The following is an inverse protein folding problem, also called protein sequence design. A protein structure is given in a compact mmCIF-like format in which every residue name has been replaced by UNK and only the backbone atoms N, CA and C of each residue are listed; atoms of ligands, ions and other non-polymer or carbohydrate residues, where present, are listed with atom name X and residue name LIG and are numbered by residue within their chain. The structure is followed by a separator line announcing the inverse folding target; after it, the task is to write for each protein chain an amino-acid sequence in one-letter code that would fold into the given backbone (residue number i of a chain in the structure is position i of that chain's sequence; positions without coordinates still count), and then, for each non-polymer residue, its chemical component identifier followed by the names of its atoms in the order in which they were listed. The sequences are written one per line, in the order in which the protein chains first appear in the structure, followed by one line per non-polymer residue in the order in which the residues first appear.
data_IF_408653851755
#
_entry.id   IF_408653851755
#
_cell.length_a   1.000
_cell.length_b   1.000
_cell.length_c   1.000
_cell.angle_alpha   90.00
_cell.angle_beta   90.00
_cell.angle_gamma   90.00
#
_symmetry.space_group_name_H-M   'P 1'
#
loop_
_entity.id
_entity.type
_entity.pdbx_description
1 polymer ?
#
# COMPACT_ATOMS: atom_id res chain seq x y z
N UNK A 1 3.17 1.62 12.00
CA UNK A 1 2.83 0.63 12.19
C UNK A 1 4.14 0.09 13.21
N UNK A 2 3.96 -1.29 13.93
CA UNK A 2 4.71 -2.32 14.23
C UNK A 2 4.60 -3.44 14.16
N UNK A 3 5.77 -4.33 14.24
CA UNK A 3 5.81 -5.90 14.10
C UNK A 3 6.66 -6.13 15.05
N UNK A 4 6.34 -7.46 16.15
CA UNK A 4 7.00 -8.12 16.53
C UNK A 4 7.57 -9.48 16.53
N UNK A 5 7.17 -9.74 15.10
CA UNK A 5 8.01 -11.09 14.67
C UNK A 5 8.92 -10.37 13.48
N UNK A 6 9.88 -10.71 13.80
CA UNK A 6 10.82 -9.70 12.51
C UNK A 6 10.83 -10.61 11.04
N UNK A 7 10.37 -11.70 11.38
CA UNK A 7 10.32 -13.29 10.10
C UNK A 7 8.93 -13.00 9.46
N UNK A 8 7.98 -12.15 9.75
CA UNK A 8 6.57 -12.17 9.41
C UNK A 8 6.46 -11.19 8.42
N UNK A 9 6.37 -11.11 6.81
CA UNK A 9 6.05 -9.76 6.32
C UNK A 9 4.67 -9.50 6.22
N UNK A 10 3.94 -10.34 7.22
CA UNK A 10 2.64 -9.70 7.27
C UNK A 10 2.70 -8.74 8.99
N UNK A 11 2.57 -7.48 8.89
CA UNK A 11 2.57 -6.57 9.92
C UNK A 11 0.47 -6.62 10.17
N UNK A 12 0.46 -6.86 11.54
CA UNK A 12 -0.92 -6.80 11.52
C UNK A 12 -0.82 -6.27 13.42
N UNK A 13 -0.68 -5.37 13.49
CA UNK A 13 -0.45 -4.22 14.38
C UNK A 13 -1.75 -3.08 13.73
N UNK A 14 -2.32 -2.26 14.79
CA UNK A 14 -2.82 -1.58 14.33
C UNK A 14 -2.12 0.06 13.73
N UNK A 15 -2.77 0.60 12.81
CA UNK A 15 -1.89 2.30 12.40
C UNK A 15 -1.84 3.01 13.38
N UNK A 16 -0.94 4.17 13.33
CA UNK A 16 -0.35 4.77 14.61
C UNK A 16 -0.14 6.38 13.69
N UNK A 17 -0.44 7.43 14.22
CA UNK A 17 -0.43 8.81 13.21
C UNK A 17 0.96 8.92 13.98
N UNK A 18 1.52 8.54 15.15
CA UNK A 18 3.09 9.16 15.37
C UNK A 18 3.97 7.89 15.37
N UNK A 19 5.37 8.02 15.05
CA UNK A 19 6.44 6.66 15.72
C UNK A 19 6.53 6.90 16.95
N UNK A 20 6.47 7.34 17.66
CA UNK A 20 6.73 7.17 19.31
C UNK A 20 5.07 6.45 19.60
N UNK A 21 4.14 7.10 18.98
CA UNK A 21 2.86 6.34 19.37
C UNK A 21 2.67 4.50 19.27
N UNK A 22 3.77 4.57 17.91
CA UNK A 22 3.78 2.63 17.36
C UNK A 22 4.43 2.22 18.60
N UNK A 23 5.40 2.53 18.87
CA UNK A 23 6.44 2.43 19.97
C UNK A 23 6.19 1.79 21.01
N UNK A 24 5.22 2.94 21.70
CA UNK A 24 4.92 2.80 23.08
C UNK A 24 3.66 1.46 23.10
N UNK A 25 3.23 1.44 22.01
CA UNK A 25 1.86 0.22 22.13
C UNK A 25 3.25 -1.55 21.02
N UNK A 26 4.01 -0.87 20.96
CA UNK A 26 4.77 -2.02 20.41
C UNK A 26 5.26 -2.65 21.87
N UNK A 27 5.90 -1.21 22.79
CA UNK A 27 6.48 -2.08 23.97
C UNK A 27 5.29 -2.59 24.68
N UNK A 28 4.17 -2.08 25.05
CA UNK A 28 3.31 -2.74 25.66
C UNK A 28 3.01 -4.05 25.65
N UNK A 29 2.77 -4.30 24.67
CA UNK A 29 1.98 -5.49 23.52
C UNK A 29 3.40 -6.69 23.75
N UNK A 30 5.03 -6.01 23.15
CA UNK A 30 5.57 -7.06 23.80
C UNK A 30 6.41 -7.44 24.88
N UNK A 31 6.04 -6.22 26.06
CA UNK A 31 5.83 -7.01 27.48
C UNK A 31 5.10 -7.75 28.03
N UNK A 32 3.33 -7.31 27.56
CA UNK A 32 2.49 -8.45 27.98
C UNK A 32 3.25 -9.72 27.25
N UNK A 33 3.34 -9.77 26.19
CA UNK A 33 4.10 -11.14 25.37
C UNK A 33 4.93 -11.98 26.02
N UNK A 34 6.05 -10.69 26.47
CA UNK A 34 7.12 -11.36 27.42
C UNK A 34 6.57 -11.71 29.31
N UNK A 35 5.67 -11.38 29.45
CA UNK A 35 4.92 -11.99 31.16
C UNK A 35 4.22 -13.13 30.92
N UNK A 36 3.75 -13.31 29.58
CA UNK A 36 3.41 -14.55 28.64
C UNK A 36 3.97 -15.84 28.95
N UNK A 37 4.92 -15.31 27.98
CA UNK A 37 6.34 -16.35 27.19
C UNK A 37 7.01 -15.63 27.20
N UNK A 38 8.28 -15.77 28.07
CA UNK A 38 9.52 -14.98 27.61
C UNK A 38 10.30 -15.45 26.67
N UNK A 39 10.19 -16.90 26.04
CA UNK A 39 10.79 -17.55 25.21
C UNK A 39 10.41 -16.96 24.24
N UNK A 40 9.19 -16.64 23.92
CA UNK A 40 8.51 -16.39 22.66
C UNK A 40 8.67 -14.83 21.90
N UNK A 41 9.79 -14.53 22.49
CA UNK A 41 9.98 -13.14 22.52
C UNK A 41 11.03 -12.53 21.71
N UNK A 42 11.18 -11.85 20.80
CA UNK A 42 12.64 -11.08 20.19
C UNK A 42 12.98 -10.16 21.29
N UNK A 43 13.83 -9.86 21.16
CA UNK A 43 14.23 -8.80 21.89
C UNK A 43 14.35 -7.14 21.45
N UNK A 44 13.89 -7.63 19.73
CA UNK A 44 13.81 -6.54 18.82
C UNK A 44 12.37 -6.69 18.11
N UNK A 45 11.94 -5.31 17.53
CA UNK A 45 10.67 -5.20 17.13
C UNK A 45 10.83 -4.38 16.15
N UNK A 46 10.21 -4.06 15.09
CA UNK A 46 10.26 -2.97 13.74
C UNK A 46 9.17 -2.31 14.31
N UNK A 47 9.40 -0.78 13.49
CA UNK A 47 8.50 0.02 13.40
C UNK A 47 8.30 0.41 11.52
N UNK A 48 7.48 0.90 11.23
CA UNK A 48 7.52 1.33 9.60
C UNK A 48 6.15 2.06 9.39
N UNK A 49 6.34 2.97 8.19
CA UNK A 49 5.16 3.95 7.61
C UNK A 49 4.50 3.10 7.20
N UNK A 50 3.15 3.40 7.47
CA UNK A 50 2.14 2.00 6.56
C UNK A 50 1.86 3.30 5.20
N UNK A 51 1.82 2.60 4.24
CA UNK A 51 1.40 3.33 2.70
C UNK A 51 0.45 2.58 2.55
N UNK A 52 -0.87 2.92 2.47
CA UNK A 52 -1.99 2.28 1.56
C UNK A 52 -1.89 2.24 0.11
N UNK A 53 -2.32 1.37 -0.30
CA UNK A 53 -1.94 0.89 -1.98
C UNK A 53 -3.26 1.49 -2.68
N UNK A 54 -2.62 2.47 -3.27
CA UNK A 54 -3.35 3.15 -4.25
C UNK A 54 -3.83 2.66 -5.98
N UNK A 55 -5.07 2.19 -5.84
CA UNK A 55 -5.38 1.15 -7.13
C UNK A 55 -5.42 2.33 -8.12
N UNK A 56 -4.74 2.10 -9.78
CA UNK A 56 -4.51 2.58 -10.75
C UNK A 56 -4.54 1.97 -11.75
N UNK A 57 -5.02 2.66 -13.09
CA UNK A 57 -4.99 1.86 -14.09
C UNK A 57 -4.20 2.81 -15.68
N UNK A 58 -3.12 2.16 -16.49
CA UNK A 58 -2.55 2.89 -17.08
C UNK A 58 -3.29 3.22 -18.00
N UNK A 59 -3.62 4.67 -18.95
CA UNK A 59 -4.43 4.65 -19.61
C UNK A 59 -3.62 4.11 -21.51
N UNK A 60 -2.25 4.68 -21.00
CA UNK A 60 -1.71 3.85 -22.72
C UNK A 60 -1.91 2.62 -22.82
N UNK A 61 -2.00 1.57 -21.61
CA UNK A 61 -2.16 0.47 -21.87
C UNK A 61 -3.85 -0.03 -22.71
N UNK A 62 -4.70 0.93 -22.14
CA UNK A 62 -6.18 1.16 -22.45
C UNK A 62 -5.52 1.36 -23.76
N UNK A 63 -4.83 2.39 -24.60
CA UNK A 63 -5.19 3.09 -25.59
C UNK A 63 -4.40 1.72 -26.64
N UNK A 64 -3.92 1.16 -25.77
CA UNK A 64 -3.46 0.12 -26.81
C UNK A 64 -4.05 -1.11 -26.81
N UNK A 65 -4.96 -1.08 -25.82
CA UNK A 65 -6.07 -2.34 -26.17
C UNK A 65 -7.45 -1.65 -27.02
N UNK A 66 -7.87 -0.65 -26.79
CA UNK A 66 -8.96 0.30 -28.20
C UNK A 66 -8.24 -0.44 -29.26
N UNK A 67 -6.76 0.33 -29.65
CA UNK A 67 -6.83 0.37 -30.96
C UNK A 67 -6.11 -1.18 -31.55
N UNK A 68 -5.83 -1.98 -30.76
CA UNK A 68 -6.02 -3.44 -30.89
C UNK A 68 -7.37 -3.97 -31.39
N UNK A 69 -8.25 -3.70 -30.36
CA UNK A 69 -9.30 -4.47 -30.95
C UNK A 69 -9.82 -3.60 -32.21
N UNK A 70 -10.27 -2.46 -32.76
CA UNK A 70 -10.35 -1.72 -33.57
C UNK A 70 -9.87 -2.33 -34.75
N UNK A 71 -8.36 -2.88 -34.63
CA UNK A 71 -7.50 -3.69 -36.16
C UNK A 71 -8.30 -4.68 -35.97
N UNK A 72 -8.48 -5.76 -35.02
CA UNK A 72 -9.15 -6.82 -35.13
C UNK A 72 -10.45 -6.50 -35.89
N UNK A 73 -11.15 -5.87 -35.41
CA UNK A 73 -12.72 -5.59 -36.25
C UNK A 73 -12.65 -5.07 -37.75
N UNK A 74 -11.83 -4.15 -37.90
CA UNK A 74 -11.75 -2.80 -39.17
C UNK A 74 -10.65 -3.32 -39.85
N UNK A 75 -9.57 -4.38 -39.75
CA UNK A 75 -8.14 -4.15 -40.35
C UNK A 75 -8.12 -2.81 -40.56
N UNK A 76 -6.60 -2.52 -41.49
CA UNK A 76 -6.11 -1.94 -41.86
C UNK A 76 -6.68 -0.38 -42.18
N UNK A 77 -8.28 -0.33 -41.91
CA UNK A 77 -8.65 0.64 -42.14
C UNK A 77 -8.57 1.70 -40.51
N UNK A 78 -8.12 0.86 -39.63
CA UNK A 78 -8.00 1.58 -38.28
C UNK A 78 -6.54 1.24 -37.68
N UNK A 79 -5.74 1.57 -38.65
CA UNK A 79 -4.20 1.65 -38.56
C UNK A 79 -3.38 2.66 -37.85
N UNK A 80 -4.56 3.99 -38.52
CA UNK A 80 -4.01 5.40 -37.91
C UNK A 80 -4.96 5.94 -37.26
N UNK A 81 -5.86 5.25 -36.41
CA UNK A 81 -6.58 5.66 -35.36
C UNK A 81 -6.02 5.39 -33.96
N UNK A 82 -5.95 6.51 -33.05
CA UNK A 82 -5.43 7.16 -31.44
C UNK A 82 -3.55 7.05 -31.87
N UNK A 83 -3.21 7.12 -33.42
CA UNK A 83 -1.94 7.88 -33.67
C UNK A 83 -1.22 8.82 -33.26
N UNK A 84 -2.24 9.81 -33.08
CA UNK A 84 -2.30 11.54 -32.99
C UNK A 84 -2.38 11.76 -31.69
N UNK A 85 -2.84 11.28 -30.73
CA UNK A 85 -3.01 11.86 -29.24
C UNK A 85 -2.15 12.49 -28.97
N UNK A 86 -2.33 13.96 -28.37
CA UNK A 86 -1.30 14.35 -27.63
C UNK A 86 -1.20 14.03 -26.61
N UNK A 87 0.24 14.35 -25.87
CA UNK A 87 0.68 13.68 -24.40
C UNK A 87 -0.04 14.37 -23.27
N UNK A 88 -0.60 15.44 -23.75
CA UNK A 88 -1.75 16.05 -22.43
C UNK A 88 -3.00 15.84 -22.70
N UNK A 89 -3.87 15.05 -23.85
CA UNK A 89 -4.59 14.13 -23.60
C UNK A 89 -4.71 13.29 -23.22
N UNK A 90 -3.62 12.56 -23.32
CA UNK A 90 -3.33 11.03 -22.59
C UNK A 90 -3.74 11.33 -20.82
N UNK A 91 -2.78 12.42 -20.52
CA UNK A 91 -2.34 13.12 -19.14
C UNK A 91 -4.10 13.08 -18.59
N UNK A 92 -4.91 13.63 -19.47
CA UNK A 92 -6.11 13.78 -18.95
C UNK A 92 -7.11 12.40 -19.21
N UNK A 93 -6.91 11.48 -19.52
CA UNK A 93 -7.26 10.43 -19.93
C UNK A 93 -6.62 9.39 -18.43
N UNK A 94 -5.77 9.62 -18.40
CA UNK A 94 -4.97 9.08 -16.82
C UNK A 94 -5.46 9.20 -15.76
N UNK A 95 -6.05 10.44 -15.86
CA UNK A 95 -6.53 11.37 -14.09
C UNK A 95 -8.38 10.74 -14.76
N UNK A 96 -9.02 11.30 -15.57
CA UNK A 96 -10.47 10.61 -15.95
C UNK A 96 -10.58 9.20 -15.32
N UNK A 97 -10.04 8.40 -15.73
CA UNK A 97 -9.80 6.72 -15.58
C UNK A 97 -9.64 6.20 -14.51
N UNK A 98 -8.63 6.95 -13.95
CA UNK A 98 -8.31 6.71 -11.96
C UNK A 98 -9.56 7.48 -11.39
N UNK A 99 -10.07 8.22 -11.58
CA UNK A 99 -11.11 8.61 -10.83
C UNK A 99 -12.37 7.68 -11.20
N UNK A 100 -12.55 7.54 -12.02
CA UNK A 100 -13.46 6.53 -12.54
C UNK A 100 -13.17 5.34 -11.42
N UNK A 101 -12.20 4.48 -11.87
CA UNK A 101 -12.16 3.49 -11.12
C UNK A 101 -12.03 3.44 -9.54
N UNK A 102 -11.33 4.57 -8.82
CA UNK A 102 -11.63 4.93 -7.28
C UNK A 102 -12.94 5.01 -6.94
N UNK A 103 -13.66 6.09 -7.86
CA UNK A 103 -15.24 6.21 -7.39
C UNK A 103 -15.94 4.80 -7.13
N UNK A 104 -15.76 3.95 -8.19
CA UNK A 104 -16.34 2.80 -8.30
C UNK A 104 -16.04 1.88 -7.24
N UNK A 105 -14.66 1.47 -6.92
CA UNK A 105 -13.97 0.48 -5.86
C UNK A 105 -15.11 1.61 -4.54
N UNK A 106 -14.60 2.59 -4.27
CA UNK A 106 -14.96 3.34 -2.91
C UNK A 106 -16.85 2.80 -3.04
N UNK A 107 -17.31 2.93 -4.01
CA UNK A 107 -19.01 2.74 -4.17
C UNK A 107 -19.21 1.26 -3.75
N UNK A 108 -18.32 1.01 -3.91
CA UNK A 108 -18.51 -1.15 -3.60
C UNK A 108 -17.63 -1.61 -2.76
N UNK A 109 -17.49 -0.92 -1.56
CA UNK A 109 -16.42 -0.75 -0.56
C UNK A 109 -15.07 -1.92 -1.03
N UNK A 110 -14.85 -1.84 -1.82
CA UNK A 110 -13.70 -2.76 -2.11
C UNK A 110 -12.67 -1.70 -2.61
N UNK A 111 -12.40 -0.33 -1.70
CA UNK A 111 -11.15 0.13 -1.80
C UNK A 111 -10.37 -0.28 -0.73
N UNK A 112 -8.56 -0.55 -1.11
CA UNK A 112 -7.89 -1.21 -0.37
C UNK A 112 -7.85 -1.05 0.75
N UNK A 113 -7.85 -1.35 1.62
CA UNK A 113 -7.62 -1.30 3.44
C UNK A 113 -5.85 -1.94 3.57
N UNK A 114 -5.20 -2.49 2.68
CA UNK A 114 -3.86 -2.58 2.81
C UNK A 114 -2.81 -2.06 1.47
N UNK A 115 -1.88 -2.10 2.21
CA UNK A 115 -0.53 -1.30 1.51
C UNK A 115 0.76 -1.82 1.47
N UNK A 116 2.06 -1.33 1.27
CA UNK A 116 3.37 -1.68 1.98
C UNK A 116 3.41 -0.76 3.34
N UNK A 117 4.34 -1.24 3.81
CA UNK A 117 5.34 -0.72 5.15
C UNK A 117 6.72 -0.27 4.40
N UNK A 118 6.86 1.30 4.65
CA UNK A 118 8.20 1.92 3.77
C UNK A 118 9.03 2.30 4.97
N UNK A 119 9.96 2.58 4.94
CA UNK A 119 10.95 2.92 6.27
C UNK A 119 10.99 2.23 7.46
N UNK A 120 11.11 1.11 7.29
CA UNK A 120 11.51 0.12 8.30
C UNK A 120 12.58 0.66 8.76
N UNK A 121 12.08 0.22 10.82
CA UNK A 121 13.49 0.53 11.26
C UNK A 121 13.13 -0.96 12.55
N UNK A 122 14.68 -1.28 12.98
CA UNK A 122 14.58 -2.26 13.94
C UNK A 122 14.83 -1.87 15.31
N UNK A 123 14.24 -1.79 16.38
CA UNK A 123 14.42 -1.14 17.63
C UNK A 123 14.81 -1.90 18.92
N UNK A 124 15.35 -1.96 19.26
CA UNK A 124 15.95 -3.20 20.52
C UNK A 124 15.14 -2.36 22.11
N UNK A 125 14.18 -3.58 22.36
CA UNK A 125 13.20 -3.41 23.14
C UNK A 125 14.31 -3.61 24.62
N UNK A 126 14.78 -4.30 24.49
CA UNK A 126 15.98 -4.52 25.94
C UNK A 126 16.48 -2.81 26.43
N UNK A 127 16.62 -1.77 25.63
CA UNK A 127 17.08 -0.72 25.75
C UNK A 127 16.21 0.15 26.19
N UNK A 128 14.72 -0.22 25.96
CA UNK A 128 13.67 0.81 26.13
C UNK A 128 12.66 0.81 27.47
N UNK A 129 12.79 1.69 28.22
CA UNK A 129 12.07 1.59 29.54
C UNK A 129 10.81 1.67 28.67
N UNK A 130 9.94 1.01 29.52
CA UNK A 130 8.16 1.17 29.59
C UNK A 130 7.81 2.58 30.63
N UNK A 131 7.33 3.38 29.82
CA UNK A 131 6.87 4.51 31.05
C UNK A 131 5.48 4.26 31.12
N UNK A 132 4.71 3.48 31.80
CA UNK A 132 3.61 3.79 32.48
C UNK A 132 3.21 4.77 32.34
N UNK A 133 1.87 5.28 32.31
CA UNK A 133 1.49 6.21 33.19
C UNK A 133 -0.03 5.61 33.85
#
# INVERSE_FOLDING_TARGET
MYNLDSNSEIWTSDKYETKEEAIQAALKDWTDRMVADRASVDNEFQIGEFKQYTPWINADVLLDELYERANDECGGVADSWLSGVARDEGEKLQEQINKVVEGWLKGINEYPSFGSIENIETIDASKLEYQGN
#
